data_IF_555109161717
#
_entry.id   IF_555109161717
#
_cell.length_a   1.000
_cell.length_b   1.000
_cell.length_c   1.000
_cell.angle_alpha   90.00
_cell.angle_beta   90.00
_cell.angle_gamma   90.00
#
_symmetry.space_group_name_H-M   'P 1'
#
loop_
_entity.id
_entity.type
_entity.pdbx_description
1 polymer ?
#
# COMPACT_ATOMS: atom_id res chain seq x y z
N UNK A 1 3.13 -16.77 -7.20
CA UNK A 1 1.83 -15.44 -7.23
C UNK A 1 1.29 -15.31 -8.53
N UNK A 2 -0.38 -15.60 -8.28
CA UNK A 2 -0.81 -16.09 -9.74
C UNK A 2 -1.21 -14.97 -10.28
N UNK A 3 -0.35 -14.66 -11.96
CA UNK A 3 -0.30 -13.41 -12.50
C UNK A 3 -1.90 -13.13 -12.72
N UNK A 4 -2.65 -13.75 -13.15
CA UNK A 4 -4.37 -13.82 -13.14
C UNK A 4 -5.29 -12.81 -11.71
N UNK A 5 -4.52 -13.71 -10.75
CA UNK A 5 -4.96 -12.48 -9.91
C UNK A 5 -4.90 -11.05 -9.16
N UNK A 6 -3.34 -11.14 -9.73
CA UNK A 6 -2.70 -9.46 -10.31
C UNK A 6 -3.80 -8.54 -11.47
N UNK A 7 -4.73 -8.85 -11.72
CA UNK A 7 -5.72 -8.85 -12.83
C UNK A 7 -6.81 -8.73 -12.10
N UNK A 8 -7.56 -8.85 -11.35
CA UNK A 8 -8.51 -8.55 -10.33
C UNK A 8 -8.93 -6.89 -10.67
N UNK A 9 -10.72 -6.58 -10.82
CA UNK A 9 -11.00 -5.22 -11.39
C UNK A 9 -10.64 -4.35 -9.80
N UNK A 10 -10.42 -4.38 -8.98
CA UNK A 10 -10.11 -3.79 -7.65
C UNK A 10 -8.50 -3.79 -7.91
N UNK A 11 -7.54 -4.87 -8.00
CA UNK A 11 -6.47 -4.58 -7.68
C UNK A 11 -6.01 -3.53 -9.35
N UNK A 12 -6.90 -3.52 -10.16
CA UNK A 12 -6.37 -2.61 -11.27
C UNK A 12 -6.30 -1.39 -11.17
N UNK A 13 -7.51 -1.39 -10.37
CA UNK A 13 -8.10 0.05 -9.38
C UNK A 13 -7.46 0.86 -8.68
N UNK A 14 -6.55 -0.03 -7.73
CA UNK A 14 -5.91 0.56 -7.31
C UNK A 14 -4.46 1.35 -7.67
N UNK A 15 -4.10 0.64 -8.84
CA UNK A 15 -2.94 0.85 -9.54
C UNK A 15 -3.04 1.72 -10.44
N UNK A 16 -3.96 1.82 -11.04
CA UNK A 16 -4.44 3.00 -12.18
C UNK A 16 -4.62 4.57 -11.49
N UNK A 17 -5.55 4.41 -10.12
CA UNK A 17 -5.66 5.56 -9.86
C UNK A 17 -4.64 6.38 -9.18
N UNK A 18 -4.09 5.97 -8.66
CA UNK A 18 -2.28 6.21 -8.00
C UNK A 18 -1.53 6.99 -9.55
N UNK A 19 -1.78 6.27 -10.25
CA UNK A 19 -1.15 6.52 -11.82
C UNK A 19 -1.57 7.11 -12.65
N UNK A 20 -3.24 7.61 -12.34
CA UNK A 20 -3.44 8.61 -13.50
C UNK A 20 -3.14 10.11 -12.20
N UNK A 21 -3.20 9.87 -10.80
CA UNK A 21 -2.97 11.41 -9.85
C UNK A 21 -1.35 12.12 -10.75
N UNK A 22 -0.43 10.67 -10.59
CA UNK A 22 0.84 11.08 -10.86
C UNK A 22 1.08 12.01 -12.50
N UNK A 23 0.49 10.97 -13.24
CA UNK A 23 0.42 11.49 -14.60
C UNK A 23 -0.52 13.24 -15.37
N UNK A 24 -1.57 13.47 -13.84
CA UNK A 24 -1.86 14.39 -14.44
C UNK A 24 -1.16 15.71 -13.42
N UNK A 25 -0.49 15.05 -12.38
CA UNK A 25 0.40 15.96 -11.44
C UNK A 25 1.52 16.63 -12.47
N UNK A 26 2.08 15.58 -13.23
CA UNK A 26 3.08 15.52 -14.13
C UNK A 26 2.75 16.49 -15.19
N UNK A 27 1.48 16.58 -16.20
CA UNK A 27 0.99 17.03 -16.90
C UNK A 27 1.47 18.66 -16.71
N UNK A 28 0.43 18.83 -15.46
CA UNK A 28 0.30 20.02 -14.82
C UNK A 28 2.12 20.92 -14.66
N UNK A 29 2.60 20.32 -13.82
CA UNK A 29 3.94 20.70 -13.52
C UNK A 29 4.97 21.10 -15.12
N UNK A 30 4.64 20.39 -16.16
CA UNK A 30 5.66 20.41 -17.39
C UNK A 30 5.25 21.85 -17.74
N UNK A 31 3.44 21.49 -17.76
CA UNK A 31 2.81 23.02 -18.16
C UNK A 31 3.00 24.27 -18.26
N UNK A 32 3.27 24.61 -16.66
CA UNK A 32 3.97 25.70 -15.61
C UNK A 32 5.50 26.04 -16.04
N UNK A 33 6.33 25.03 -15.91
CA UNK A 33 7.80 24.94 -16.40
C UNK A 33 7.88 25.41 -17.62
N UNK A 34 7.34 25.14 -18.65
CA UNK A 34 7.32 25.43 -20.12
C UNK A 34 6.72 27.06 -20.14
N UNK A 35 5.73 27.07 -19.95
CA UNK A 35 5.22 28.78 -19.74
C UNK A 35 6.16 29.72 -18.82
N UNK A 36 6.75 29.18 -17.79
CA UNK A 36 7.89 30.12 -17.32
C UNK A 36 9.38 30.09 -17.42
N UNK A 37 9.44 29.15 -18.60
CA UNK A 37 11.01 28.96 -19.40
C UNK A 37 10.78 29.45 -20.54
N UNK A 38 9.56 30.05 -21.24
CA UNK A 38 8.90 31.00 -23.00
C UNK A 38 8.80 29.47 -23.76
N UNK A 39 8.93 28.44 -23.61
CA UNK A 39 9.00 27.01 -24.78
C UNK A 39 7.42 26.97 -24.89
N UNK A 40 7.31 26.16 -25.96
CA UNK A 40 5.90 25.35 -26.03
C UNK A 40 5.91 23.91 -25.05
N UNK A 41 4.96 24.12 -24.22
CA UNK A 41 4.38 22.23 -23.69
C UNK A 41 4.35 21.54 -24.99
N UNK A 42 5.08 20.49 -24.41
CA UNK A 42 4.54 19.42 -25.40
C UNK A 42 3.62 19.09 -24.83
N UNK A 43 2.56 18.72 -23.63
CA UNK A 43 1.82 18.18 -23.31
C UNK A 43 0.41 18.80 -23.70
N UNK A 44 0.75 20.20 -23.96
CA UNK A 44 -0.40 21.18 -24.03
C UNK A 44 -0.59 21.47 -25.22
N UNK A 45 0.76 21.23 -26.52
CA UNK A 45 0.54 21.03 -28.10
C UNK A 45 -0.14 19.92 -28.42
N UNK A 46 0.01 18.37 -27.34
CA UNK A 46 -0.51 17.74 -28.36
C UNK A 46 -2.01 17.25 -27.34
N UNK A 47 -2.64 17.86 -26.16
CA UNK A 47 -3.68 17.75 -25.70
C UNK A 47 -4.82 18.66 -26.57
N UNK A 48 -4.10 20.24 -27.21
CA UNK A 48 -4.42 20.95 -28.05
C UNK A 48 -5.21 20.18 -29.27
N UNK A 49 -4.08 19.20 -29.63
CA UNK A 49 -4.57 18.83 -31.38
C UNK A 49 -5.60 17.62 -31.28
N UNK A 50 -6.69 17.56 -31.42
CA UNK A 50 -8.06 16.97 -32.14
C UNK A 50 -7.14 15.69 -32.41
N UNK A 51 -6.55 15.36 -33.31
CA UNK A 51 -6.33 14.27 -33.70
C UNK A 51 -5.44 13.43 -33.22
N UNK A 52 -4.26 13.52 -32.26
CA UNK A 52 -3.24 13.15 -31.17
C UNK A 52 -4.23 13.15 -29.97
N UNK A 53 -4.98 13.97 -29.66
CA UNK A 53 -5.12 13.59 -28.26
C UNK A 53 -5.86 12.36 -28.12
N UNK A 54 -7.05 11.69 -28.83
CA UNK A 54 -7.32 10.20 -28.81
C UNK A 54 -6.48 9.40 -29.14
N UNK A 55 -5.13 9.19 -29.48
CA UNK A 55 -3.53 8.93 -29.24
C UNK A 55 -3.28 8.52 -27.63
N UNK A 56 -3.35 10.18 -27.02
CA UNK A 56 -2.70 10.29 -25.59
C UNK A 56 -3.42 9.92 -25.03
N UNK A 57 -4.76 9.59 -24.63
CA UNK A 57 -5.62 9.17 -23.75
C UNK A 57 -5.64 7.66 -23.98
N UNK A 58 -5.14 6.87 -24.95
CA UNK A 58 -5.01 5.28 -25.24
C UNK A 58 -3.79 4.91 -25.00
N UNK A 59 -2.48 5.67 -24.50
CA UNK A 59 -1.49 5.89 -23.97
C UNK A 59 -1.76 6.25 -22.70
N UNK A 60 -2.10 6.94 -21.98
CA UNK A 60 -2.26 7.80 -20.84
C UNK A 60 -2.73 6.01 -20.10
N UNK A 61 -3.92 5.18 -20.54
CA UNK A 61 -4.40 4.36 -19.42
C UNK A 61 -3.20 3.15 -19.52
N UNK A 62 -1.94 2.63 -20.39
CA UNK A 62 -1.06 1.99 -20.23
C UNK A 62 0.21 2.25 -19.34
N UNK A 63 0.12 3.56 -19.77
CA UNK A 63 1.08 4.71 -18.73
C UNK A 63 0.99 4.95 -17.23
N UNK A 64 -0.37 5.15 -17.27
CA UNK A 64 -0.99 5.19 -15.50
C UNK A 64 -1.16 3.81 -14.83
N UNK A 65 -1.12 2.80 -15.79
CA UNK A 65 -1.17 1.58 -14.20
C UNK A 65 0.83 1.52 -14.65
N UNK A 66 1.84 1.66 -15.19
CA UNK A 66 3.07 1.69 -15.22
C UNK A 66 3.43 2.28 -14.32
N UNK A 67 3.01 3.81 -14.34
CA UNK A 67 3.34 4.71 -13.14
C UNK A 67 2.75 4.31 -11.42
N UNK A 68 1.47 3.42 -11.74
CA UNK A 68 1.06 3.19 -10.14
C UNK A 68 1.60 1.73 -10.18
N UNK A 69 2.41 1.07 -10.88
CA UNK A 69 3.07 0.05 -10.33
C UNK A 69 4.50 0.69 -9.79
N UNK A 70 5.41 1.63 -10.23
CA UNK A 70 6.24 2.48 -9.45
C UNK A 70 5.90 2.52 -8.65
N UNK A 71 4.79 3.57 -8.09
CA UNK A 71 4.26 3.65 -6.69
C UNK A 71 3.78 2.71 -5.72
N UNK A 72 3.76 1.88 -6.18
CA UNK A 72 3.40 0.43 -5.60
C UNK A 72 4.68 -0.42 -5.38
N UNK A 73 5.55 -0.11 -5.80
CA UNK A 73 7.22 -0.62 -5.31
C UNK A 73 7.43 0.13 -4.51
N UNK A 74 7.31 1.54 -4.41
CA UNK A 74 8.00 2.37 -3.24
C UNK A 74 7.30 2.35 -2.19
N UNK A 75 5.62 2.15 -2.31
CA UNK A 75 4.89 1.79 -1.27
C UNK A 75 5.30 0.60 -0.49
N UNK A 76 5.67 -0.38 -1.04
CA UNK A 76 6.12 -1.86 -0.51
C UNK A 76 7.30 -2.09 -0.30
N UNK A 77 8.10 -1.19 -0.86
CA UNK A 77 10.01 -1.02 -0.30
C UNK A 77 10.35 -1.09 0.73
N UNK A 78 9.73 0.66 1.11
CA UNK A 78 9.52 0.84 2.41
C UNK A 78 8.88 1.88 3.15
N UNK A 79 7.79 2.85 2.43
CA UNK A 79 6.89 3.35 3.09
C UNK A 79 6.07 2.72 4.03
N UNK A 80 5.57 1.46 3.61
CA UNK A 80 4.87 0.55 4.60
C UNK A 80 5.61 0.05 6.23
N UNK A 81 6.77 -0.23 5.70
CA UNK A 81 7.57 -0.76 6.83
C UNK A 81 8.02 0.92 7.82
N UNK A 82 8.38 1.82 7.26
CA UNK A 82 8.89 2.88 8.15
C UNK A 82 7.63 3.87 8.10
N UNK A 83 6.65 4.02 8.05
CA UNK A 83 5.24 4.70 8.17
C UNK A 83 4.05 4.06 8.67
N UNK A 84 4.23 2.93 8.63
CA UNK A 84 3.13 1.98 8.88
C UNK A 84 3.97 1.07 10.16
N UNK A 85 4.55 -0.19 9.94
CA UNK A 85 4.69 -1.56 10.63
C UNK A 85 6.17 -0.66 11.79
N UNK A 86 7.03 -0.15 12.07
CA UNK A 86 7.81 0.40 12.60
C UNK A 86 6.85 1.32 13.73
N UNK A 87 6.42 2.57 13.50
CA UNK A 87 5.34 2.68 14.19
C UNK A 87 4.52 1.90 15.16
N UNK A 88 3.89 0.82 14.80
CA UNK A 88 2.96 -0.25 14.90
C UNK A 88 3.58 -0.86 16.05
N UNK A 89 4.46 -1.67 15.85
CA UNK A 89 5.62 -2.39 16.90
C UNK A 89 5.93 -1.46 18.07
N UNK A 90 6.52 0.03 17.66
CA UNK A 90 6.65 0.56 19.56
C UNK A 90 5.29 0.84 19.43
N UNK A 91 4.20 1.38 19.06
CA UNK A 91 2.48 1.69 20.17
C UNK A 91 2.13 0.50 20.09
N UNK A 92 1.74 -0.66 19.77
CA UNK A 92 1.19 -1.88 19.98
C UNK A 92 2.19 -3.18 20.17
N UNK A 93 3.14 -3.26 20.97
CA UNK A 93 4.10 -4.17 21.26
C UNK A 93 3.55 -5.96 21.84
N UNK A 94 2.77 -5.56 22.52
CA UNK A 94 1.94 -6.59 23.42
C UNK A 94 1.38 -7.47 21.85
N UNK A 95 0.54 -6.72 21.07
CA UNK A 95 0.01 -7.61 20.05
C UNK A 95 0.51 -7.79 19.31
N UNK A 96 2.00 -7.27 18.84
CA UNK A 96 2.39 -7.51 17.92
C UNK A 96 3.43 -8.96 18.48
N UNK A 97 4.11 -8.85 19.72
CA UNK A 97 4.36 -10.18 20.16
C UNK A 97 3.40 -10.95 20.25
N UNK A 98 2.12 -11.04 20.40
CA UNK A 98 1.17 -12.25 20.92
C UNK A 98 1.16 -12.76 19.28
N UNK A 99 1.09 -12.23 18.27
CA UNK A 99 1.37 -12.63 16.56
C UNK A 99 2.10 -13.54 16.64
N UNK A 100 3.49 -13.23 17.07
CA UNK A 100 4.40 -13.57 16.96
C UNK A 100 5.10 -15.01 17.54
N UNK A 101 4.17 -14.87 19.22
CA UNK A 101 4.63 -15.95 19.61
C UNK A 101 3.33 -17.33 18.81
N UNK A 102 1.89 -16.83 18.97
CA UNK A 102 1.33 -17.65 18.27
C UNK A 102 2.03 -18.48 16.68
N UNK A 103 2.47 -17.15 16.27
CA UNK A 103 2.56 -17.75 14.75
C UNK A 103 3.78 -18.68 15.03
N UNK A 104 4.88 -18.67 16.07
CA UNK A 104 6.20 -19.49 16.16
C UNK A 104 5.10 -21.11 17.02
N UNK A 105 4.96 -20.92 17.64
CA UNK A 105 3.92 -22.00 18.06
C UNK A 105 3.11 -23.03 16.67
N UNK A 106 2.54 -22.12 16.18
CA UNK A 106 1.96 -22.81 14.60
C UNK A 106 2.91 -23.91 14.17
N UNK A 107 4.45 -23.19 13.90
CA UNK A 107 5.77 -23.54 13.16
C UNK A 107 5.81 -24.67 13.93
N UNK A 108 6.31 -24.37 15.22
CA UNK A 108 6.55 -25.32 16.22
C UNK A 108 5.65 -26.90 16.39
N UNK A 109 4.16 -26.48 16.29
CA UNK A 109 3.48 -27.59 16.43
C UNK A 109 3.62 -28.39 14.64
N UNK A 110 3.60 -27.31 13.55
CA UNK A 110 3.95 -28.63 12.26
C UNK A 110 5.25 -28.85 11.97
N UNK A 111 6.70 -28.30 12.38
CA UNK A 111 7.80 -29.00 12.41
C UNK A 111 7.68 -30.55 13.06
N UNK A 112 6.98 -30.53 14.06
CA UNK A 112 6.61 -31.19 15.07
C UNK A 112 6.02 -32.94 14.09
N UNK A 113 4.96 -32.36 13.70
CA UNK A 113 3.97 -33.08 12.80
C UNK A 113 4.72 -33.51 12.16
N UNK A 114 5.59 -33.04 10.62
CA UNK A 114 6.71 -33.28 9.91
C UNK A 114 7.39 -34.25 10.26
N UNK A 115 8.02 -34.72 11.35
CA UNK A 115 9.04 -35.53 11.78
C UNK A 115 10.16 -35.83 11.32
N UNK A 116 10.71 -34.45 10.67
CA UNK A 116 11.88 -34.04 10.38
C UNK A 116 13.22 -33.83 11.48
N UNK A 117 14.35 -34.56 11.48
CA UNK A 117 15.11 -34.33 12.35
C UNK A 117 16.73 -33.27 11.50
N UNK A 118 17.33 -32.06 12.44
CA UNK A 118 18.13 -31.78 12.31
C UNK A 118 18.02 -29.98 12.36
N UNK A 119 18.90 -29.34 13.05
CA UNK A 119 18.51 -28.29 13.28
C UNK A 119 18.66 -27.12 12.32
N UNK A 120 19.72 -27.43 11.70
CA UNK A 120 20.03 -26.63 9.86
C UNK A 120 18.47 -26.88 9.35
N UNK A 121 17.50 -28.04 9.28
CA UNK A 121 16.11 -27.80 8.28
C UNK A 121 15.14 -26.64 9.15
N UNK A 122 15.06 -27.09 10.99
CA UNK A 122 14.26 -26.36 11.66
C UNK A 122 14.53 -25.03 11.73
N UNK A 123 16.00 -24.42 11.54
CA UNK A 123 16.25 -23.07 11.16
C UNK A 123 16.25 -22.22 9.52
N UNK A 124 15.88 -23.49 9.06
CA UNK A 124 15.52 -23.36 7.34
C UNK A 124 13.93 -23.00 7.14
N UNK A 125 13.36 -23.73 8.24
CA UNK A 125 11.96 -23.94 8.19
C UNK A 125 11.37 -22.98 9.02
N UNK A 126 11.90 -22.26 10.08
CA UNK A 126 11.70 -20.84 11.09
C UNK A 126 11.94 -19.71 10.27
N UNK A 127 12.64 -19.76 9.56
CA UNK A 127 13.05 -18.72 8.65
C UNK A 127 12.60 -18.01 7.18
N UNK A 128 12.01 -19.68 6.44
CA UNK A 128 11.67 -19.51 5.18
C UNK A 128 10.18 -19.86 4.98
N UNK A 129 9.62 -20.20 6.31
CA UNK A 129 8.29 -20.71 5.82
C UNK A 129 6.94 -19.89 6.32
N UNK A 130 6.62 -19.18 5.89
CA UNK A 130 5.86 -18.08 6.51
C UNK A 130 4.68 -18.71 7.02
N UNK A 131 4.01 -18.58 8.36
CA UNK A 131 2.85 -18.93 8.98
C UNK A 131 1.62 -18.92 8.56
N UNK A 132 1.29 -18.27 7.36
CA UNK A 132 -0.01 -17.70 6.35
C UNK A 132 -0.11 -19.36 6.04
N UNK A 133 0.90 -20.01 5.40
CA UNK A 133 0.66 -20.40 4.45
C UNK A 133 0.53 -21.85 4.73
N UNK A 134 0.73 -22.32 6.37
CA UNK A 134 0.13 -23.10 7.20
C UNK A 134 -1.03 -22.88 7.36
N UNK A 135 -1.86 -21.69 8.13
CA UNK A 135 -3.21 -21.56 7.91
C UNK A 135 -3.96 -21.26 6.92
N UNK A 136 -3.52 -21.52 5.64
CA UNK A 136 -4.10 -21.40 4.29
C UNK A 136 -4.75 -22.91 4.27
N UNK A 137 -4.00 -23.97 4.45
CA UNK A 137 -4.44 -25.22 4.45
C UNK A 137 -5.29 -25.70 5.44
N UNK A 138 -5.79 -25.05 6.52
CA UNK A 138 -6.15 -25.84 7.75
C UNK A 138 -7.81 -24.77 8.11
N UNK A 139 -7.62 -23.54 7.53
CA UNK A 139 -8.63 -22.43 7.21
C UNK A 139 -9.61 -22.38 6.17
N UNK A 140 -8.85 -23.12 4.71
CA UNK A 140 -8.98 -22.57 3.86
C UNK A 140 -8.66 -20.58 2.96
N UNK A 141 -8.14 -21.13 1.50
CA UNK A 141 -7.83 -19.72 1.22
C UNK A 141 -8.69 -18.74 1.36
N UNK A 142 -9.98 -19.10 1.07
CA UNK A 142 -10.50 -18.07 1.01
C UNK A 142 -11.16 -17.13 2.04
N UNK A 143 -10.64 -17.85 3.55
CA UNK A 143 -11.51 -16.54 4.68
C UNK A 143 -9.87 -16.27 5.02
N UNK A 144 -8.61 -16.20 4.22
CA UNK A 144 -7.29 -15.86 4.63
C UNK A 144 -7.37 -14.98 3.38
N UNK A 145 -7.70 -15.00 2.56
CA UNK A 145 -8.16 -13.82 1.27
C UNK A 145 -8.37 -12.58 1.98
N UNK A 146 -9.77 -13.47 2.47
CA UNK A 146 -11.00 -12.07 2.99
C UNK A 146 -10.39 -11.17 4.03
N UNK A 147 -9.26 -11.64 4.95
CA UNK A 147 -8.54 -11.31 5.65
C UNK A 147 -7.75 -10.10 5.51
N UNK A 148 -6.79 -10.29 4.09
CA UNK A 148 -6.07 -9.60 3.56
C UNK A 148 -6.57 -9.26 2.62
N UNK A 149 -7.72 -9.14 1.80
CA UNK A 149 -9.03 -8.02 1.15
C UNK A 149 -9.04 -7.13 2.02
N UNK A 150 -9.79 -7.61 3.19
CA UNK A 150 -10.37 -6.17 3.57
C UNK A 150 -9.48 -5.04 4.33
N UNK A 151 -8.30 -5.66 5.28
CA UNK A 151 -7.27 -4.88 5.75
C UNK A 151 -5.88 -4.31 5.03
N UNK A 152 -5.36 -5.23 4.21
CA UNK A 152 -4.18 -5.05 3.92
C UNK A 152 -4.69 -4.51 2.16
N UNK A 153 -5.55 -4.54 2.04
CA UNK A 153 -5.68 -3.87 0.44
C UNK A 153 -6.28 -2.05 0.73
N UNK A 154 -6.80 -2.52 1.79
CA UNK A 154 -7.52 -1.00 2.43
C UNK A 154 -5.80 -0.26 2.68
N UNK A 155 -5.03 -0.93 3.45
CA UNK A 155 -3.72 -0.37 3.76
C UNK A 155 -2.92 -0.09 2.47
N UNK A 156 -2.93 -0.57 1.66
CA UNK A 156 -2.19 -0.23 0.25
C UNK A 156 -2.70 0.58 -0.51
N UNK A 157 -4.27 0.85 -0.51
CA UNK A 157 -4.52 1.88 -1.17
C UNK A 157 -4.06 3.46 -0.49
N UNK A 158 -4.64 3.24 1.12
CA UNK A 158 -4.44 4.62 2.03
C UNK A 158 -3.08 5.01 1.92
N UNK A 159 -1.75 4.16 1.34
CA UNK A 159 -0.39 4.72 1.13
C UNK A 159 0.12 5.39 -0.29
N UNK A 160 -0.78 4.49 -1.26
CA UNK A 160 -0.33 4.90 -2.36
C UNK A 160 -1.30 6.02 -2.80
N UNK A 161 -2.38 6.44 -2.34
CA UNK A 161 -3.57 7.44 -1.96
C UNK A 161 -2.22 8.78 -1.41
N UNK A 162 -1.85 8.29 -0.38
CA UNK A 162 -0.57 9.47 0.23
C UNK A 162 0.55 10.06 -0.58
N UNK A 163 1.37 9.34 -1.15
CA UNK A 163 1.90 9.74 -2.38
C UNK A 163 1.67 10.14 -3.24
N UNK A 164 0.26 9.71 -3.83
CA UNK A 164 -0.16 10.38 -5.38
C UNK A 164 -0.26 11.81 -4.85
N UNK A 165 -0.89 12.06 -3.59
CA UNK A 165 -1.76 13.17 -3.18
C UNK A 165 -0.16 13.77 -2.74
N UNK A 166 0.86 13.75 -2.28
CA UNK A 166 2.15 14.30 -1.95
C UNK A 166 2.54 14.72 -3.45
N UNK A 167 2.66 13.83 -4.30
CA UNK A 167 2.64 14.07 -5.75
C UNK A 167 2.19 15.42 -6.30
N UNK A 168 0.65 15.57 -6.20
CA UNK A 168 -0.47 17.10 -6.82
C UNK A 168 0.19 17.59 -5.68
N UNK A 169 0.18 17.51 -4.13
CA UNK A 169 0.95 18.89 -2.99
C UNK A 169 2.49 19.70 -3.97
N UNK A 170 3.46 18.79 -4.60
CA UNK A 170 4.38 19.20 -4.80
C UNK A 170 4.08 19.95 -6.51
N UNK A 171 2.90 19.01 -6.89
CA UNK A 171 3.05 19.43 -8.46
C UNK A 171 2.45 21.73 -8.47
N UNK A 172 1.30 21.77 -7.14
CA UNK A 172 0.82 22.94 -6.60
C UNK A 172 1.43 23.91 -6.37
N UNK A 173 2.73 23.25 -5.27
CA UNK A 173 3.85 24.42 -4.83
C UNK A 173 4.58 24.58 -5.84
N UNK A 174 4.87 24.08 -6.81
CA UNK A 174 5.98 24.36 -7.82
C UNK A 174 5.04 25.35 -8.68
N UNK A 175 3.70 25.02 -8.92
CA UNK A 175 2.94 25.64 -10.11
C UNK A 175 3.09 27.23 -9.21
N UNK A 176 2.85 27.55 -7.73
CA UNK A 176 2.61 28.48 -7.23
C UNK A 176 3.86 29.21 -7.06
N UNK A 177 4.86 28.82 -6.96
CA UNK A 177 5.96 29.65 -6.93
C UNK A 177 6.38 30.03 -8.48
N UNK A 178 6.37 29.07 -9.49
CA UNK A 178 6.68 30.00 -10.85
C UNK A 178 5.79 30.66 -11.38
N UNK A 179 4.72 30.96 -10.76
CA UNK A 179 3.54 32.09 -10.85
C UNK A 179 3.54 32.74 -10.71
N UNK A 180 4.59 33.21 -9.63
CA UNK A 180 4.45 34.10 -8.48
C UNK A 180 3.27 34.60 -7.89
N UNK A 181 2.44 33.41 -7.09
CA UNK A 181 1.51 33.20 -6.05
C UNK A 181 2.04 33.82 -4.67
N UNK A 182 3.13 33.61 -4.76
CA UNK A 182 3.64 34.00 -3.47
C UNK A 182 3.67 35.82 -3.07
N UNK A 183 4.03 37.02 -4.57
CA UNK A 183 4.15 38.31 -4.46
C UNK A 183 2.55 38.81 -4.01
N UNK A 184 1.36 37.73 -3.65
CA UNK A 184 0.34 39.03 -3.29
C UNK A 184 -0.22 38.28 -1.74
N UNK A 185 -0.70 39.30 -1.03
CA UNK A 185 -1.02 38.75 0.62
C UNK A 185 -2.28 37.10 0.05
N UNK A 186 -2.84 37.67 -0.81
CA UNK A 186 -3.99 36.56 -1.05
C UNK A 186 -3.68 35.50 -1.28
N UNK A 187 -2.35 35.73 -2.13
CA UNK A 187 -1.82 33.92 -2.79
C UNK A 187 -1.38 33.32 -1.70
N UNK A 188 -0.18 33.85 -0.75
CA UNK A 188 0.46 33.31 0.49
C UNK A 188 -0.84 32.86 1.23
N UNK A 189 -2.25 33.65 1.70
CA UNK A 189 -3.16 32.94 2.63
C UNK A 189 -3.57 31.77 1.61
N UNK A 190 -3.67 31.60 0.54
CA UNK A 190 -4.38 30.43 0.07
C UNK A 190 -3.61 29.37 0.04
N UNK A 191 -2.64 29.78 -0.48
CA UNK A 191 -1.78 28.49 -0.04
C UNK A 191 -1.23 27.63 1.33
N UNK A 192 -1.39 28.41 2.30
CA UNK A 192 -0.93 28.04 4.05
C UNK A 192 -2.66 27.20 4.29
N UNK A 193 -3.60 27.90 3.59
CA UNK A 193 -5.16 26.98 3.77
C UNK A 193 -4.54 25.15 2.90
N UNK A 194 -3.71 25.01 1.75
CA UNK A 194 -3.98 24.01 0.89
C UNK A 194 -2.68 23.71 2.10
N UNK A 195 -1.74 23.81 2.39
CA UNK A 195 -0.66 23.19 2.57
C UNK A 195 -1.75 22.59 4.49
N UNK A 196 -2.18 23.58 5.22
CA UNK A 196 -2.95 22.84 6.34
C UNK A 196 -3.99 21.75 6.32
N UNK A 197 -4.88 21.86 4.80
CA UNK A 197 -5.70 20.95 4.35
C UNK A 197 -5.12 19.53 3.87
N UNK A 198 -3.75 19.88 3.27
CA UNK A 198 -2.91 18.67 2.90
C UNK A 198 -2.21 17.65 4.08
N UNK A 199 -1.69 18.82 5.30
CA UNK A 199 -1.46 17.97 5.98
C UNK A 199 -2.68 17.20 7.18
N UNK A 200 -3.61 18.07 7.36
CA UNK A 200 -4.53 17.39 7.43
C UNK A 200 -5.10 15.95 7.13
N UNK A 201 -5.19 15.79 5.67
CA UNK A 201 -5.55 15.21 4.89
C UNK A 201 -4.63 13.53 5.37
N UNK A 202 -3.30 14.11 4.71
CA UNK A 202 -2.10 13.20 5.07
C UNK A 202 -2.29 12.31 6.37
N UNK A 203 -2.11 13.19 7.81
CA UNK A 203 -2.22 12.77 8.69
C UNK A 203 -3.45 11.61 8.79
N UNK A 204 -4.90 11.83 8.66
CA UNK A 204 -5.74 11.32 8.29
C UNK A 204 -5.75 9.69 7.81
N UNK A 205 -5.09 9.91 6.12
CA UNK A 205 -5.15 8.59 5.76
C UNK A 205 -3.99 7.97 6.33
N UNK A 206 -2.62 8.59 6.91
CA UNK A 206 -1.39 7.37 7.47
C UNK A 206 -2.29 6.87 9.13
N UNK A 207 -3.43 7.46 9.35
CA UNK A 207 -3.78 7.28 10.67
C UNK A 207 -4.67 5.76 10.75
N UNK A 208 -5.74 6.22 9.09
CA UNK A 208 -6.69 4.72 8.74
C UNK A 208 -5.27 3.87 8.50
N UNK A 209 -4.43 4.03 7.48
CA UNK A 209 -3.69 2.82 7.19
C UNK A 209 -3.10 2.09 8.16
N UNK A 210 -2.74 2.85 9.62
CA UNK A 210 -2.35 2.29 10.93
C UNK A 210 -3.24 1.74 11.35
N UNK A 211 -4.55 2.30 11.45
CA UNK A 211 -5.44 1.07 12.27
C UNK A 211 -5.53 0.04 11.54
N UNK A 212 -6.03 0.26 9.93
CA UNK A 212 -6.11 -1.25 9.35
C UNK A 212 -4.92 -2.02 9.79
N UNK A 213 -3.89 -1.67 9.65
CA UNK A 213 -2.49 -2.42 9.76
C UNK A 213 -2.93 -3.34 11.38
N UNK A 214 -2.88 -2.62 12.59
CA UNK A 214 -3.53 -3.06 13.44
C UNK A 214 -4.64 -3.83 13.15
N UNK A 215 -5.91 -3.95 12.71
CA UNK A 215 -6.88 -4.47 12.37
C UNK A 215 -6.84 -5.80 11.83
N UNK A 216 -5.82 -5.88 10.97
CA UNK A 216 -5.25 -7.19 10.09
C UNK A 216 -4.55 -7.67 10.80
N UNK A 217 -3.16 -7.28 11.75
CA UNK A 217 -2.57 -8.07 12.58
C UNK A 217 -3.60 -8.96 13.95
N UNK A 218 -4.43 -7.89 14.41
CA UNK A 218 -5.62 -8.82 15.35
C UNK A 218 -6.19 -9.61 15.31
N UNK A 219 -6.85 -9.45 13.71
CA UNK A 219 -7.56 -10.54 12.83
C UNK A 219 -6.57 -12.09 12.70
N UNK A 220 -5.65 -11.72 12.08
CA UNK A 220 -4.74 -12.75 11.92
C UNK A 220 -3.94 -13.80 13.42
N UNK A 221 -4.18 -12.87 14.59
CA UNK A 221 -4.03 -13.81 15.68
C UNK A 221 -5.08 -14.13 16.00
N UNK A 222 -6.41 -13.72 15.81
CA UNK A 222 -7.62 -14.26 16.00
C UNK A 222 -7.83 -15.40 15.65
N UNK A 223 -7.22 -16.09 14.26
CA UNK A 223 -7.54 -17.03 13.06
C UNK A 223 -6.22 -18.04 13.61
N UNK A 224 -4.50 -17.58 14.20
CA UNK A 224 -3.92 -18.07 14.83
C UNK A 224 -4.35 -18.81 15.90
N UNK A 225 -4.85 -18.41 16.51
CA UNK A 225 -5.68 -18.75 18.25
C UNK A 225 -6.19 -19.83 17.81
N UNK A 226 -7.31 -19.74 17.04
CA UNK A 226 -8.89 -20.64 16.50
C UNK A 226 -7.70 -22.01 16.18
N UNK A 227 -6.92 -22.06 15.34
CA UNK A 227 -6.43 -23.37 14.71
C UNK A 227 -5.14 -24.01 16.04
N UNK A 228 -4.83 -23.00 16.20
CA UNK A 228 -4.21 -23.77 17.94
C UNK A 228 -4.92 -24.18 18.80
N UNK A 229 -5.96 -24.05 19.07
CA UNK A 229 -7.02 -24.42 20.08
C UNK A 229 -8.04 -25.66 19.69
N UNK A 230 -8.57 -25.36 18.45
CA UNK A 230 -9.00 -26.46 17.65
C UNK A 230 -8.02 -27.79 17.27
N UNK A 231 -6.83 -27.70 17.08
CA UNK A 231 -5.87 -28.88 17.42
C UNK A 231 -5.89 -29.32 18.63
N UNK A 232 -5.93 -28.53 20.03
CA UNK A 232 -5.72 -29.06 21.25
C UNK A 232 -7.16 -30.06 21.69
N UNK A 233 -8.51 -29.38 21.01
CA UNK A 233 -9.59 -30.31 21.36
C UNK A 233 -9.67 -31.33 20.77
N UNK A 234 -8.86 -31.78 19.59
CA UNK A 234 -8.84 -33.20 18.80
C UNK A 234 -8.16 -34.16 19.09
N UNK A 235 -7.14 -33.59 19.70
CA UNK A 235 -5.96 -34.92 20.41
C UNK A 235 -6.53 -35.24 21.99
N UNK A 236 -7.86 -34.98 22.56
CA UNK A 236 -8.39 -35.42 23.26
C UNK A 236 -9.23 -36.15 23.41
N UNK A 237 -9.91 -36.52 21.90
CA UNK A 237 -10.88 -37.29 21.74
C UNK A 237 -10.36 -38.94 21.62
N UNK A 238 -8.76 -38.66 20.98
CA UNK A 238 -8.19 -40.25 20.58
C UNK A 238 -7.42 -41.24 21.23
N UNK A 239 -7.66 -40.82 22.87
CA UNK A 239 -7.06 -41.45 24.01
C UNK A 239 -8.47 -42.28 24.42
#
# INVERSE_FOLDING_TARGET
MNIFGAVTFGSLIKTFLPGLVWLSAFAIVEADIAQYWGYDSYVVKILGNKEQASTLLIIAFPASIFVGLLSNIVVFMGLNDWLVRTPFRKSNGELFTLHATLSQMLRDKSWAALGLNGDALKQSFDQFTDPEIILVERIGPEKLAYVREQYWYHLEFQLNLLISFFAVFVALVVSAFLNGAFDSGGGFGRLVVVIAVYVLISLWLLGAARKNYERHVAKMASLLTAVLTQQEDGDEDDD
#
